data_IF_817539097460
#
_entry.id   IF_817539097460
#
_cell.length_a   1.000
_cell.length_b   1.000
_cell.length_c   1.000
_cell.angle_alpha   90.00
_cell.angle_beta   90.00
_cell.angle_gamma   90.00
#
_symmetry.space_group_name_H-M   'P 1'
#
loop_
_entity.id
_entity.type
_entity.pdbx_description
1 polymer ?
#
# COMPACT_ATOMS: atom_id res chain seq x y z
N UNK A 1 -20.92 -13.02 -15.70
CA UNK A 1 -19.32 -12.45 -15.64
C UNK A 1 -18.91 -12.35 -17.21
N UNK A 2 -19.50 -10.58 -17.76
CA UNK A 2 -19.12 -9.62 -18.84
C UNK A 2 -19.45 -9.12 -18.67
N UNK A 3 -18.64 -7.73 -18.38
CA UNK A 3 -18.85 -6.55 -18.43
C UNK A 3 -17.41 -5.54 -18.07
N UNK A 4 -16.75 -6.23 -19.39
CA UNK A 4 -15.38 -5.32 -19.19
C UNK A 4 -14.50 -4.57 -20.56
N UNK A 5 -14.72 -5.24 -21.18
CA UNK A 5 -14.35 -4.66 -23.19
C UNK A 5 -15.00 -3.76 -23.60
N UNK A 6 -16.34 -2.81 -23.16
CA UNK A 6 -16.94 -1.65 -24.07
C UNK A 6 -16.30 -0.23 -23.97
N UNK A 7 -15.16 0.33 -23.14
CA UNK A 7 -14.44 1.34 -23.12
C UNK A 7 -13.03 1.31 -23.96
N UNK A 8 -12.85 0.90 -25.00
CA UNK A 8 -11.57 0.70 -25.53
C UNK A 8 -10.99 2.56 -26.05
N UNK A 9 -12.20 2.94 -26.19
CA UNK A 9 -11.95 5.02 -26.51
C UNK A 9 -12.13 6.02 -25.16
N UNK A 10 -11.63 6.81 -25.82
CA UNK A 10 -11.91 7.84 -24.67
C UNK A 10 -11.79 9.31 -26.08
N UNK A 11 -12.85 9.39 -25.46
CA UNK A 11 -13.74 11.05 -27.01
C UNK A 11 -12.68 10.71 -28.35
N UNK A 12 -13.02 9.32 -28.77
CA UNK A 12 -12.35 9.07 -30.18
C UNK A 12 -11.16 8.58 -30.65
N UNK A 13 -10.39 8.77 -29.68
CA UNK A 13 -9.14 7.95 -29.26
C UNK A 13 -8.74 7.00 -28.67
N UNK A 14 -8.10 5.65 -29.08
CA UNK A 14 -8.12 4.85 -28.54
C UNK A 14 -7.10 4.83 -27.31
N UNK A 15 -7.56 4.24 -25.77
CA UNK A 15 -6.98 4.47 -24.93
C UNK A 15 -5.16 4.11 -24.60
N UNK A 16 -4.70 4.66 -23.99
CA UNK A 16 -3.26 5.26 -24.06
C UNK A 16 -2.63 4.22 -22.75
N UNK A 17 -2.84 3.06 -23.30
CA UNK A 17 -2.27 1.67 -22.32
C UNK A 17 -0.66 1.88 -22.08
N UNK A 18 0.12 2.59 -23.08
CA UNK A 18 1.25 2.27 -23.17
C UNK A 18 2.05 3.60 -22.99
N UNK A 19 2.80 3.70 -22.60
CA UNK A 19 3.87 5.30 -22.31
C UNK A 19 4.48 5.52 -23.81
N UNK A 20 4.77 6.56 -24.38
CA UNK A 20 5.00 6.43 -25.60
C UNK A 20 6.81 6.72 -25.26
N UNK A 21 7.64 6.14 -26.83
CA UNK A 21 8.79 5.84 -26.36
C UNK A 21 9.77 6.89 -26.37
N UNK A 22 8.86 8.18 -26.90
CA UNK A 22 10.09 9.15 -27.00
C UNK A 22 9.81 10.36 -25.62
N UNK A 23 9.04 9.40 -24.20
CA UNK A 23 8.98 10.36 -23.12
C UNK A 23 10.14 9.47 -22.00
N UNK A 24 10.94 10.95 -21.57
CA UNK A 24 11.89 10.79 -21.23
C UNK A 24 11.70 10.37 -19.34
N UNK A 25 12.37 9.89 -18.65
CA UNK A 25 11.82 10.38 -17.51
C UNK A 25 12.53 11.64 -16.88
N UNK A 26 12.24 11.89 -15.60
CA UNK A 26 12.83 14.05 -14.88
C UNK A 26 13.85 13.29 -14.65
N UNK A 27 14.68 14.73 -14.75
CA UNK A 27 16.28 14.62 -14.16
C UNK A 27 16.35 13.66 -12.43
N UNK A 28 16.73 13.08 -12.38
CA UNK A 28 17.01 12.70 -11.05
C UNK A 28 15.77 11.26 -10.80
N UNK A 29 15.06 10.90 -11.70
CA UNK A 29 14.51 9.73 -11.42
C UNK A 29 15.31 8.64 -11.72
N UNK A 30 15.45 7.63 -10.69
CA UNK A 30 16.28 6.59 -10.64
C UNK A 30 15.53 5.32 -10.32
N UNK A 31 15.15 4.58 -11.60
CA UNK A 31 14.22 3.39 -11.52
C UNK A 31 14.88 2.03 -10.65
N UNK A 32 15.71 2.34 -9.29
CA UNK A 32 16.37 1.60 -8.63
C UNK A 32 15.19 0.48 -7.46
N UNK A 33 15.19 -0.48 -7.90
CA UNK A 33 14.63 -1.65 -6.70
C UNK A 33 14.73 -0.95 -5.40
N UNK A 34 13.93 -0.70 -4.63
CA UNK A 34 14.07 -0.31 -3.32
C UNK A 34 14.60 -1.72 -2.50
N UNK A 35 15.52 -1.33 -1.83
CA UNK A 35 15.91 -2.69 -0.95
C UNK A 35 14.60 -3.74 -0.08
N UNK A 36 14.53 -4.96 -0.34
CA UNK A 36 13.24 -5.84 0.24
C UNK A 36 12.74 -5.52 1.53
N UNK A 37 11.87 -5.24 2.18
CA UNK A 37 11.62 -4.84 3.35
C UNK A 37 12.27 -6.04 4.49
N UNK A 38 12.53 -5.51 5.75
CA UNK A 38 13.23 -5.86 6.44
C UNK A 38 11.98 -7.12 7.24
N UNK A 39 12.28 -7.92 7.14
CA UNK A 39 11.37 -8.88 8.49
C UNK A 39 10.74 -8.12 9.75
N UNK A 40 9.54 -8.20 9.79
CA UNK A 40 8.82 -7.58 11.08
C UNK A 40 9.31 -8.40 12.16
N UNK A 41 9.43 -7.08 13.14
CA UNK A 41 10.31 -7.67 14.33
C UNK A 41 8.96 -7.41 15.07
N UNK A 42 8.57 -8.78 15.69
CA UNK A 42 7.64 -8.44 17.08
C UNK A 42 8.01 -7.80 18.04
N UNK A 43 7.72 -6.81 18.54
CA UNK A 43 8.08 -6.49 19.79
C UNK A 43 7.43 -7.56 20.85
N UNK A 44 8.07 -7.73 22.18
CA UNK A 44 7.61 -8.19 23.06
C UNK A 44 6.34 -7.73 24.00
N UNK A 45 5.56 -8.40 24.17
CA UNK A 45 3.99 -8.28 24.72
C UNK A 45 4.04 -7.44 25.79
N UNK A 46 5.00 -7.46 26.82
CA UNK A 46 5.52 -6.84 27.89
C UNK A 46 6.06 -5.56 27.74
N UNK A 47 6.86 -4.67 26.51
CA UNK A 47 7.47 -4.18 26.30
C UNK A 47 6.11 -3.27 25.76
N UNK A 48 4.96 -3.65 25.54
CA UNK A 48 3.75 -2.78 25.16
C UNK A 48 2.69 -2.74 25.78
N UNK A 49 2.13 -1.18 25.61
CA UNK A 49 1.02 -0.68 27.19
C UNK A 49 0.23 -1.88 27.49
N UNK A 50 -0.11 -1.98 28.23
CA UNK A 50 -1.18 -3.29 28.48
C UNK A 50 -0.41 -4.52 28.44
N UNK A 51 0.73 -5.26 28.02
CA UNK A 51 1.32 -6.07 28.06
C UNK A 51 0.59 -6.71 26.94
N UNK A 52 0.33 -6.58 25.82
CA UNK A 52 -0.73 -7.21 24.72
C UNK A 52 0.17 -6.88 23.17
N UNK A 53 0.43 -7.70 22.69
CA UNK A 53 1.01 -7.24 20.76
C UNK A 53 -0.33 -7.19 20.04
N UNK A 54 -1.23 -6.64 20.07
CA UNK A 54 -2.36 -6.73 18.92
C UNK A 54 -2.01 -6.55 17.42
N UNK A 55 -2.00 -7.82 16.76
CA UNK A 55 -1.78 -7.66 15.38
C UNK A 55 -2.32 -6.72 14.65
N UNK A 56 -4.23 -6.48 14.68
CA UNK A 56 -4.59 -5.15 13.82
C UNK A 56 -4.69 -3.62 14.52
N UNK A 57 -4.52 -2.54 13.89
CA UNK A 57 -4.63 -1.53 14.60
C UNK A 57 -5.62 -1.24 14.44
N UNK A 58 -6.40 -0.94 15.80
CA UNK A 58 -7.29 -0.67 16.87
C UNK A 58 -7.98 -1.49 17.86
N UNK A 59 -7.07 -2.89 17.83
CA UNK A 59 -7.31 -3.35 18.96
C UNK A 59 -6.62 -3.69 20.08
N UNK A 60 -6.64 -2.20 20.68
CA UNK A 60 -6.00 -2.20 21.76
C UNK A 60 -7.06 -1.67 22.97
N UNK A 61 -6.52 -2.45 24.36
CA UNK A 61 -7.34 -2.05 25.17
C UNK A 61 -6.69 -1.76 26.63
N UNK A 62 -7.49 -0.71 27.15
CA UNK A 62 -6.81 0.00 28.07
C UNK A 62 -7.44 -0.81 29.00
N UNK A 63 -7.32 -1.07 30.80
CA UNK A 63 -8.24 -1.70 31.76
C UNK A 63 -9.20 -2.92 31.06
N UNK A 64 -9.37 -3.28 29.78
CA UNK A 64 -10.64 -3.91 29.37
C UNK A 64 -11.55 -3.36 28.58
N UNK A 65 -11.03 -1.86 27.86
CA UNK A 65 -12.32 -1.24 27.22
C UNK A 65 -11.29 -0.95 26.12
N UNK A 66 -12.03 -1.19 25.28
CA UNK A 66 -11.37 -0.94 23.59
C UNK A 66 -10.94 0.78 23.64
N UNK A 67 -9.65 0.54 23.02
CA UNK A 67 -9.55 2.09 22.87
C UNK A 67 -9.07 2.25 21.52
N UNK A 68 -9.81 3.31 20.93
CA UNK A 68 -8.61 3.96 19.35
C UNK A 68 -8.87 5.28 19.40
N UNK A 69 -8.62 6.06 18.43
CA UNK A 69 -8.46 7.44 17.95
C UNK A 69 -9.53 7.23 17.88
#
# INVERSE_FOLDING_TARGET
MTDSIQNTTIGGTPRAVKRPPHLRAPAGWTASTLPPPASIREDKAEDQPGGRNPVRYGDWELKGIAVDF
#
